data_IF_318289108859
#
_entry.id   IF_318289108859
#
_cell.length_a   1.000
_cell.length_b   1.000
_cell.length_c   1.000
_cell.angle_alpha   90.00
_cell.angle_beta   90.00
_cell.angle_gamma   90.00
#
_symmetry.space_group_name_H-M   'P 1'
#
loop_
_entity.id
_entity.type
_entity.pdbx_description
1 polymer ?
#
# COMPACT_ATOMS: atom_id res chain seq x y z
N UNK A 1 -1.61 -13.36 0.77
CA UNK A 1 -1.78 -12.00 0.25
C UNK A 1 -0.81 -11.31 -0.45
N UNK A 2 -0.83 -10.42 -1.62
CA UNK A 2 0.70 -10.69 -2.31
C UNK A 2 0.76 -9.42 -2.16
N UNK A 3 1.74 -9.21 -1.67
CA UNK A 3 2.67 -7.87 -1.40
C UNK A 3 3.66 -7.71 -2.10
N UNK A 4 3.26 -6.83 -3.72
CA UNK A 4 4.50 -6.48 -4.65
C UNK A 4 5.49 -5.37 -4.76
N UNK A 5 5.78 -4.46 -3.06
CA UNK A 5 5.99 -4.66 -2.63
C UNK A 5 7.59 -5.06 -2.39
N UNK A 6 6.84 -6.50 -1.59
CA UNK A 6 8.15 -7.62 -1.50
C UNK A 6 8.86 -8.10 -2.14
N UNK A 7 10.38 -8.61 -1.68
CA UNK A 7 10.72 -9.38 -2.81
C UNK A 7 10.53 -10.92 -2.59
N UNK A 8 9.95 -10.95 -1.41
CA UNK A 8 9.59 -12.37 -0.70
C UNK A 8 8.14 -12.57 -0.94
N UNK A 9 7.58 -12.34 -2.03
CA UNK A 9 6.05 -11.77 -2.44
C UNK A 9 5.25 -12.92 -2.60
N UNK A 10 5.93 -13.97 -3.28
CA UNK A 10 5.51 -15.42 -3.44
C UNK A 10 5.38 -16.31 -2.06
N UNK A 11 6.84 -16.22 -1.39
CA UNK A 11 7.11 -16.84 -0.12
C UNK A 11 6.15 -16.72 0.76
N UNK A 12 5.27 -15.44 1.38
CA UNK A 12 4.33 -14.78 1.80
C UNK A 12 3.13 -15.20 1.31
N UNK A 13 3.14 -15.12 0.06
CA UNK A 13 1.59 -15.65 -0.34
C UNK A 13 1.29 -16.99 -0.39
N UNK A 14 2.25 -17.85 0.14
CA UNK A 14 2.15 -19.54 -0.05
C UNK A 14 2.15 -19.69 1.44
N UNK A 15 2.64 -18.46 2.34
CA UNK A 15 2.16 -18.59 4.37
C UNK A 15 0.61 -18.56 4.11
N UNK A 16 0.33 -17.54 3.55
CA UNK A 16 -0.84 -16.93 3.65
C UNK A 16 -1.75 -17.82 3.54
N UNK A 17 -1.81 -18.24 2.05
CA UNK A 17 -3.16 -19.79 1.52
C UNK A 17 -2.73 -20.64 2.50
N UNK A 18 -1.73 -21.18 2.97
CA UNK A 18 -1.69 -22.50 3.90
C UNK A 18 -2.39 -22.16 5.35
N UNK A 19 -2.02 -20.45 5.65
CA UNK A 19 -2.98 -20.26 6.90
C UNK A 19 -4.29 -20.32 7.12
N UNK A 20 -5.10 -20.00 5.82
CA UNK A 20 -6.09 -19.58 5.07
C UNK A 20 -7.00 -21.15 5.10
N UNK A 21 -6.67 -22.06 4.67
CA UNK A 21 -6.57 -23.33 4.56
C UNK A 21 -6.56 -24.15 5.52
N UNK A 22 -6.20 -23.63 6.86
CA UNK A 22 -5.68 -24.60 7.94
C UNK A 22 -4.52 -25.81 8.10
N UNK A 23 -3.10 -25.03 6.97
CA UNK A 23 -2.18 -25.85 7.00
C UNK A 23 -0.77 -25.29 7.23
N UNK A 24 -0.67 -25.00 8.89
CA UNK A 24 0.18 -24.62 9.10
C UNK A 24 1.74 -24.88 9.45
N UNK A 25 2.52 -24.58 9.43
CA UNK A 25 3.83 -24.87 9.36
C UNK A 25 4.24 -24.43 10.08
N UNK A 26 5.29 -25.75 11.04
CA UNK A 26 6.25 -25.39 12.41
C UNK A 26 7.09 -23.74 12.46
N UNK A 27 7.42 -23.46 11.31
CA UNK A 27 8.33 -22.44 11.08
C UNK A 27 7.79 -21.16 10.39
N UNK A 28 6.93 -21.28 9.83
CA UNK A 28 5.79 -20.41 8.95
C UNK A 28 6.16 -18.85 10.17
N UNK A 29 6.06 -18.90 11.60
CA UNK A 29 5.94 -17.63 11.98
C UNK A 29 7.23 -17.39 12.16
N UNK A 30 8.62 -18.14 12.17
CA UNK A 30 10.23 -17.64 12.32
C UNK A 30 10.20 -16.71 10.10
N UNK A 31 9.36 -17.80 9.46
CA UNK A 31 9.91 -17.46 7.97
C UNK A 31 8.76 -15.74 7.49
N UNK A 32 7.89 -15.31 8.25
CA UNK A 32 7.41 -13.81 7.94
C UNK A 32 7.50 -13.04 8.81
N UNK A 33 8.71 -13.38 10.42
CA UNK A 33 9.65 -12.50 10.74
C UNK A 33 10.69 -12.29 10.12
N UNK A 34 11.65 -13.56 9.14
CA UNK A 34 12.54 -12.61 8.36
C UNK A 34 12.21 -12.05 7.25
N UNK A 35 11.02 -12.52 6.80
CA UNK A 35 10.56 -11.78 5.52
C UNK A 35 10.30 -10.28 5.87
N UNK A 36 9.54 -10.22 7.01
CA UNK A 36 9.39 -8.76 7.51
C UNK A 36 10.60 -7.57 7.55
N UNK A 37 11.76 -8.45 8.19
CA UNK A 37 12.85 -8.05 8.65
C UNK A 37 13.77 -7.11 7.11
N UNK A 38 13.99 -8.20 6.22
CA UNK A 38 14.59 -8.20 5.63
C UNK A 38 14.18 -7.70 3.91
N UNK A 39 12.85 -7.97 3.91
CA UNK A 39 11.69 -7.01 2.70
C UNK A 39 11.87 -5.52 3.34
N UNK A 40 11.11 -5.44 4.64
CA UNK A 40 11.18 -4.03 4.94
C UNK A 40 12.17 -3.14 4.71
N UNK A 41 13.59 -3.76 5.23
CA UNK A 41 14.79 -3.38 5.11
C UNK A 41 15.33 -2.97 3.43
N UNK A 42 15.13 -3.81 2.32
CA UNK A 42 15.23 -3.63 1.46
C UNK A 42 14.30 -2.82 0.66
N UNK A 43 13.01 -2.63 0.74
CA UNK A 43 12.33 -1.78 0.62
C UNK A 43 12.29 -0.32 0.73
N UNK A 44 13.16 0.02 2.14
CA UNK A 44 12.99 1.04 2.75
C UNK A 44 14.89 1.51 1.95
N UNK A 45 15.90 1.13 1.91
CA UNK A 45 17.12 1.61 0.74
C UNK A 45 16.63 2.01 -0.79
N UNK A 46 15.77 0.84 -1.45
CA UNK A 46 15.18 1.09 -2.27
C UNK A 46 14.07 2.68 -2.57
N UNK A 47 13.42 2.72 -1.71
CA UNK A 47 12.56 3.85 -1.74
C UNK A 47 13.54 4.81 -1.52
N UNK A 48 14.42 5.12 -0.62
CA UNK A 48 15.17 6.18 -0.40
C UNK A 48 16.34 6.45 -2.01
N UNK A 49 17.16 5.50 -2.59
CA UNK A 49 17.64 5.72 -3.50
C UNK A 49 16.64 5.90 -4.93
N UNK A 50 15.33 5.94 -4.65
CA UNK A 50 14.38 6.17 -6.05
C UNK A 50 13.87 7.62 -5.54
N UNK A 51 13.37 7.46 -4.29
CA UNK A 51 13.36 9.13 -3.77
C UNK A 51 14.14 9.96 -4.45
N UNK A 52 15.76 9.98 -4.03
CA UNK A 52 16.61 10.98 -4.29
C UNK A 52 16.78 10.70 -5.68
N UNK A 53 16.66 9.91 -7.01
CA UNK A 53 16.99 10.07 -8.25
C UNK A 53 16.09 10.95 -8.56
N UNK A 54 14.71 10.69 -8.44
CA UNK A 54 13.17 11.19 -9.44
C UNK A 54 13.87 12.76 -8.47
N UNK A 55 13.82 12.98 -7.28
CA UNK A 55 13.82 14.12 -6.72
C UNK A 55 15.00 15.22 -7.81
N UNK A 56 16.17 14.78 -7.51
CA UNK A 56 17.14 15.06 -8.23
C UNK A 56 16.92 15.61 -9.78
N UNK A 57 15.96 14.65 -10.61
CA UNK A 57 15.68 15.19 -11.73
C UNK A 57 14.34 16.05 -12.23
N UNK A 58 13.56 15.92 -11.05
CA UNK A 58 12.80 17.09 -11.03
C UNK A 58 12.99 18.72 -10.74
N UNK A 59 13.89 18.75 -9.33
CA UNK A 59 14.58 19.90 -8.36
C UNK A 59 16.15 19.83 -8.95
N UNK A 60 16.52 19.58 -9.69
CA UNK A 60 17.90 19.62 -10.04
C UNK A 60 19.04 20.01 -8.84
N UNK A 61 18.68 19.69 -7.98
CA UNK A 61 19.27 19.81 -6.47
C UNK A 61 19.28 18.70 -5.21
N UNK A 62 20.53 18.16 -4.59
CA UNK A 62 20.46 17.21 -3.34
C UNK A 62 19.14 17.95 -2.39
N UNK A 63 18.27 16.97 -2.08
CA UNK A 63 17.20 17.23 -0.70
C UNK A 63 17.74 16.89 0.54
N UNK A 64 17.30 17.41 1.45
CA UNK A 64 17.79 17.25 2.92
C UNK A 64 16.74 16.02 3.03
N UNK A 65 17.05 15.29 3.99
CA UNK A 65 16.09 14.12 4.67
C UNK A 65 15.72 13.75 6.16
N UNK A 66 14.90 14.35 6.27
CA UNK A 66 14.30 14.18 7.77
C UNK A 66 13.18 13.01 7.93
N UNK A 67 13.44 11.99 8.69
CA UNK A 67 12.67 11.21 9.40
C UNK A 67 11.44 11.42 9.96
N UNK A 68 10.29 11.01 10.04
CA UNK A 68 8.68 11.55 10.49
C UNK A 68 8.29 10.28 11.14
N UNK A 69 7.78 10.27 11.93
CA UNK A 69 6.91 9.30 12.89
C UNK A 69 5.39 9.18 12.85
N UNK A 70 4.98 11.09 12.75
CA UNK A 70 3.92 11.55 13.17
C UNK A 70 3.43 12.53 11.68
N UNK A 71 2.07 12.27 11.79
CA UNK A 71 1.47 13.02 9.72
C UNK A 71 1.65 14.45 10.39
N UNK A 72 1.58 14.75 12.04
CA UNK A 72 1.52 16.29 12.42
C UNK A 72 2.97 16.73 11.59
N UNK A 73 4.25 15.88 12.26
CA UNK A 73 5.71 16.49 11.34
C UNK A 73 5.57 17.07 10.07
N UNK A 74 5.19 16.16 9.29
CA UNK A 74 4.20 16.48 7.41
C UNK A 74 3.87 17.68 7.38
N UNK A 75 2.80 17.67 7.90
CA UNK A 75 2.02 18.53 8.14
C UNK A 75 3.06 20.13 8.19
N UNK A 76 3.08 20.19 9.44
CA UNK A 76 4.17 21.41 9.72
C UNK A 76 5.06 21.92 8.57
N UNK A 77 5.72 21.15 8.00
CA UNK A 77 6.73 20.75 6.67
C UNK A 77 5.84 21.55 5.40
N UNK A 78 4.30 21.25 5.41
CA UNK A 78 3.29 21.85 4.08
C UNK A 78 3.61 22.81 4.99
N UNK A 79 3.12 23.25 5.82
CA UNK A 79 3.09 25.01 6.08
C UNK A 79 4.07 25.78 6.52
N UNK A 80 5.57 25.38 6.30
CA UNK A 80 6.64 25.96 6.68
C UNK A 80 6.88 26.34 4.51
N UNK A 81 6.12 25.43 3.82
CA UNK A 81 6.34 25.35 2.10
C UNK A 81 5.21 26.84 1.76
N UNK A 82 4.46 27.15 2.48
CA UNK A 82 2.98 27.73 2.22
C UNK A 82 2.99 29.33 1.12
N UNK A 83 4.11 29.47 0.96
CA UNK A 83 4.70 30.70 -0.21
C UNK A 83 4.21 29.73 -1.83
N UNK A 84 4.55 28.67 -1.56
CA UNK A 84 4.29 27.42 -3.01
C UNK A 84 2.76 27.31 -3.86
N UNK A 85 2.28 27.84 -2.91
CA UNK A 85 0.36 27.51 -2.49
C UNK A 85 -0.69 28.56 -3.64
N UNK A 86 -1.54 28.18 -3.75
CA UNK A 86 -2.51 29.23 -4.01
C UNK A 86 -3.28 29.97 -2.70
N UNK A 87 -4.27 30.81 -2.83
CA UNK A 87 -5.16 31.47 -2.24
C UNK A 87 -6.04 30.13 -1.25
N UNK A 88 -6.54 28.60 -2.16
CA UNK A 88 -6.91 27.96 -1.25
C UNK A 88 -6.02 27.47 0.11
N UNK A 89 -4.74 26.92 -0.46
CA UNK A 89 -3.54 26.70 -0.06
C UNK A 89 -3.47 27.20 1.18
N UNK A 90 -3.11 28.74 1.02
CA UNK A 90 -2.94 29.51 2.23
C UNK A 90 -4.32 29.58 3.27
N UNK A 91 -5.51 29.06 2.59
CA UNK A 91 -6.65 29.38 4.15
C UNK A 91 -7.30 28.07 4.30
N UNK A 92 -6.31 26.69 3.91
CA UNK A 92 -6.23 25.24 4.58
C UNK A 92 -4.83 25.49 5.32
N UNK A 93 -3.79 25.99 5.49
CA UNK A 93 -2.96 25.73 6.33
C UNK A 93 -3.10 26.43 7.36
N UNK A 94 -4.12 27.82 7.40
CA UNK A 94 -4.22 28.93 8.15
C UNK A 94 -5.39 27.80 9.24
N UNK A 95 -6.27 27.45 8.88
CA UNK A 95 -6.97 26.33 9.56
C UNK A 95 -6.35 25.57 10.22
N UNK A 96 -5.04 24.89 9.46
CA UNK A 96 -4.45 23.84 10.14
C UNK A 96 -3.43 24.31 11.71
N UNK A 97 -3.54 25.43 11.19
CA UNK A 97 -2.29 26.14 12.28
C UNK A 97 -3.14 27.02 13.28
N UNK A 98 -4.46 27.08 13.17
CA UNK A 98 -5.44 27.71 14.26
C UNK A 98 -6.02 26.44 15.10
N UNK A 99 -6.30 24.97 14.63
CA UNK A 99 -7.03 24.48 14.82
C UNK A 99 -6.39 22.73 14.72
N UNK A 100 -5.15 22.90 14.96
CA UNK A 100 -4.32 21.54 14.77
C UNK A 100 -4.66 20.24 15.17
N UNK A 101 -5.41 20.61 16.22
CA UNK A 101 -6.03 19.17 16.59
C UNK A 101 -7.09 18.40 15.94
N UNK A 102 -7.50 19.43 14.80
CA UNK A 102 -8.81 18.11 13.80
C UNK A 102 -8.39 17.77 12.82
N UNK A 103 -6.81 17.99 12.39
CA UNK A 103 -6.44 16.99 11.29
C UNK A 103 -5.59 15.84 11.77
N UNK A 104 -5.67 15.34 12.61
CA UNK A 104 -4.72 14.08 13.02
C UNK A 104 -3.68 13.90 13.15
N UNK A 105 -3.36 14.40 14.26
CA UNK A 105 -1.53 14.78 14.09
C UNK A 105 -0.95 13.90 14.39
N UNK A 106 -1.26 13.36 15.24
CA UNK A 106 -0.78 12.26 16.04
C UNK A 106 -0.85 10.77 15.43
N UNK A 107 -1.29 11.02 14.33
CA UNK A 107 -1.79 9.61 13.30
C UNK A 107 -0.03 8.99 12.85
N UNK A 108 0.45 7.87 13.07
CA UNK A 108 1.82 7.39 12.94
C UNK A 108 1.76 7.20 11.26
N UNK A 109 2.68 7.27 11.29
CA UNK A 109 3.51 7.46 9.91
C UNK A 109 5.14 6.92 9.95
N UNK A 110 5.65 5.91 8.69
CA UNK A 110 6.99 5.71 8.69
C UNK A 110 7.76 5.75 7.45
N UNK A 111 8.07 7.47 7.44
CA UNK A 111 8.36 8.03 5.90
C UNK A 111 9.39 9.09 6.54
N UNK A 112 10.07 9.41 5.69
CA UNK A 112 11.06 10.52 5.65
C UNK A 112 10.71 11.42 4.34
N UNK A 113 10.88 12.98 4.88
CA UNK A 113 10.36 13.83 4.05
C UNK A 113 11.72 14.54 3.42
N UNK A 114 11.81 15.02 1.85
CA UNK A 114 12.97 15.52 1.73
C UNK A 114 12.63 17.23 1.36
N UNK A 115 13.17 17.58 1.48
CA UNK A 115 13.52 19.10 1.84
C UNK A 115 14.17 19.71 0.51
N UNK A 116 14.21 21.58 0.34
CA UNK A 116 15.07 22.10 -0.28
C UNK A 116 16.16 22.74 0.86
N UNK A 117 16.89 23.58 0.41
CA UNK A 117 17.99 24.28 1.41
C UNK A 117 17.08 25.20 1.92
N UNK A 118 15.92 26.18 1.74
CA UNK A 118 15.35 26.94 2.58
C UNK A 118 14.24 25.67 3.11
N UNK A 119 14.31 24.46 3.48
CA UNK A 119 13.29 23.46 4.01
C UNK A 119 12.30 23.57 3.65
N UNK A 120 11.77 23.35 2.18
CA UNK A 120 10.40 23.83 1.49
C UNK A 120 11.00 22.07 1.12
N UNK A 121 9.12 21.60 1.46
CA UNK A 121 8.96 20.40 0.56
C UNK A 121 9.01 19.67 -0.62
N UNK A 122 9.33 18.78 -0.75
CA UNK A 122 9.89 18.18 -2.49
C UNK A 122 9.33 17.02 -2.58
N UNK A 123 9.04 16.51 -1.53
CA UNK A 123 7.99 15.12 -1.79
C UNK A 123 8.34 14.68 -0.24
N UNK A 124 8.09 13.06 -0.22
CA UNK A 124 8.33 12.00 0.57
C UNK A 124 8.14 10.61 0.15
N UNK A 125 8.92 9.99 0.80
CA UNK A 125 8.71 8.71 1.00
C UNK A 125 8.54 7.71 2.15
N UNK A 126 7.64 6.27 2.53
CA UNK A 126 7.10 5.61 3.06
C UNK A 126 6.89 4.41 2.94
N UNK A 127 7.14 3.62 4.20
CA UNK A 127 6.73 2.47 4.16
C UNK A 127 5.38 2.28 5.68
N UNK A 128 4.54 1.47 4.90
CA UNK A 128 3.22 1.15 5.59
C UNK A 128 3.30 0.51 6.65
N UNK A 129 3.18 0.56 8.08
CA UNK A 129 3.32 -0.14 9.12
C UNK A 129 2.99 -1.36 9.07
N UNK A 130 3.26 -3.01 10.06
CA UNK A 130 3.30 -3.81 9.82
C UNK A 130 1.43 -4.39 10.04
N UNK A 131 0.96 -3.70 11.22
CA UNK A 131 -0.21 -3.71 11.59
C UNK A 131 -1.29 -3.20 10.49
N UNK A 132 -0.85 -1.60 9.78
CA UNK A 132 -1.83 -1.22 8.57
C UNK A 132 -1.71 -2.27 7.22
N UNK A 133 -0.53 -3.27 7.34
CA UNK A 133 -0.64 -3.63 5.90
C UNK A 133 -1.47 -4.81 6.45
N UNK A 134 -1.77 -5.63 7.49
CA UNK A 134 -2.22 -6.68 7.80
C UNK A 134 -4.18 -6.28 7.78
N UNK A 135 -3.81 -4.75 8.43
CA UNK A 135 -5.55 -4.68 8.17
C UNK A 135 -6.02 -4.84 6.58
N UNK A 136 -5.15 -3.82 5.80
CA UNK A 136 -5.56 -4.05 4.72
C UNK A 136 -5.19 -5.42 3.62
N UNK A 137 -4.74 -6.09 4.23
CA UNK A 137 -4.45 -7.36 3.80
C UNK A 137 -6.22 -8.15 4.37
N UNK A 138 -6.85 -7.77 5.22
CA UNK A 138 -7.54 -8.66 6.22
C UNK A 138 -9.16 -8.18 5.38
N UNK A 139 -8.85 -6.98 4.54
CA UNK A 139 -10.46 -6.06 4.12
C UNK A 139 -10.33 -6.59 2.62
N UNK A 140 -8.77 -6.72 1.85
CA UNK A 140 -8.74 -7.19 0.54
C UNK A 140 -9.17 -8.90 0.63
N UNK A 141 -9.02 -9.72 1.15
CA UNK A 141 -9.57 -11.09 1.81
C UNK A 141 -11.08 -11.20 1.90
N UNK A 142 -11.67 -10.52 2.50
CA UNK A 142 -12.91 -10.31 3.20
C UNK A 142 -13.82 -9.48 2.26
N UNK A 143 -13.15 -8.79 1.46
CA UNK A 143 -13.63 -8.43 -0.11
C UNK A 143 -14.30 -9.92 -0.92
N UNK A 144 -12.80 -9.95 -1.05
CA UNK A 144 -12.65 -11.59 -1.95
C UNK A 144 -13.49 -12.35 -1.76
N UNK A 145 -13.26 -12.95 -1.02
CA UNK A 145 -14.99 -14.19 -0.22
C UNK A 145 -15.83 -13.72 -0.36
N UNK A 146 -16.22 -12.50 0.21
CA UNK A 146 -17.61 -11.73 -0.29
C UNK A 146 -18.13 -12.12 -1.73
N UNK A 147 -17.15 -11.51 -2.66
CA UNK A 147 -17.28 -11.36 -4.21
C UNK A 147 -17.83 -12.88 -4.09
N UNK A 148 -16.81 -13.93 -3.69
CA UNK A 148 -17.16 -15.46 -4.50
C UNK A 148 -18.30 -15.83 -3.91
N UNK A 149 -19.21 -15.21 -2.82
CA UNK A 149 -20.19 -15.46 -1.96
C UNK A 149 -21.68 -15.00 -3.47
N UNK A 150 -21.20 -13.71 -3.60
CA UNK A 150 -22.27 -12.81 -4.65
C UNK A 150 -22.28 -13.93 -5.80
N UNK A 151 -21.24 -14.15 -6.42
CA UNK A 151 -20.62 -14.69 -7.43
C UNK A 151 -21.72 -16.35 -7.41
N UNK A 152 -21.81 -17.07 -6.25
CA UNK A 152 -21.82 -18.50 -6.28
C UNK A 152 -23.72 -18.22 -5.90
N UNK A 153 -24.14 -17.05 -5.04
CA UNK A 153 -25.70 -16.75 -4.86
C UNK A 153 -25.74 -16.48 -6.55
N UNK A 154 -26.22 -15.67 -7.45
CA UNK A 154 -26.16 -15.49 -8.97
C UNK A 154 -26.15 -16.86 -9.72
N UNK A 155 -25.35 -17.23 -9.71
CA UNK A 155 -25.02 -18.96 -10.05
C UNK A 155 -26.91 -19.57 -9.39
N UNK A 156 -26.72 -20.12 -8.77
CA UNK A 156 -28.34 -20.14 -8.03
C UNK A 156 -29.11 -19.71 -8.21
N UNK A 157 -29.63 -18.35 -8.76
CA UNK A 157 -30.29 -17.49 -9.24
C UNK A 157 -30.40 -17.73 -10.76
N UNK A 158 -29.52 -18.07 -10.98
CA UNK A 158 -29.39 -18.29 -13.40
C UNK A 158 -29.66 -19.73 -13.57
N UNK A 159 -29.52 -20.66 -12.09
CA UNK A 159 -30.11 -22.12 -12.18
C UNK A 159 -31.50 -22.55 -12.31
N UNK A 160 -31.79 -21.15 -10.57
CA UNK A 160 -33.48 -20.99 -10.78
C UNK A 160 -34.10 -20.47 -11.92
N UNK A 161 -33.34 -19.40 -12.89
CA UNK A 161 -33.88 -18.96 -13.93
C UNK A 161 -34.09 -20.46 -15.07
N UNK A 162 -33.40 -20.47 -15.09
CA UNK A 162 -33.53 -21.37 -16.36
C UNK A 162 -34.40 -22.84 -16.09
N UNK A 163 -34.86 -23.37 -14.90
CA UNK A 163 -35.65 -23.87 -14.47
C UNK A 163 -36.94 -23.46 -14.71
N UNK A 164 -37.33 -22.02 -14.63
CA UNK A 164 -38.41 -21.50 -15.31
C UNK A 164 -38.41 -21.43 -16.71
N UNK A 165 -37.47 -21.62 -17.35
CA UNK A 165 -37.14 -21.37 -19.11
C UNK A 165 -37.03 -19.66 -19.20
N UNK A 166 -36.33 -18.29 -18.43
CA UNK A 166 -36.77 -17.00 -18.33
C UNK A 166 -35.55 -16.77 -17.90
N UNK A 167 -35.14 -15.65 -18.67
CA UNK A 167 -33.72 -14.59 -18.40
C UNK A 167 -34.24 -14.44 -16.83
N UNK A 168 -32.56 -14.17 -16.56
CA UNK A 168 -32.34 -13.84 -15.11
C UNK A 168 -32.81 -12.75 -14.82
N UNK A 169 -32.75 -11.37 -15.82
CA UNK A 169 -32.80 -10.28 -15.41
C UNK A 169 -34.72 -10.28 -15.73
N UNK A 170 -35.29 -11.35 -15.92
CA UNK A 170 -36.75 -11.03 -15.56
C UNK A 170 -37.22 -11.94 -14.55
N UNK A 171 -36.23 -12.49 -13.87
CA UNK A 171 -36.23 -13.33 -12.35
C UNK A 171 -36.94 -12.09 -11.28
N UNK A 172 -38.18 -12.39 -11.03
CA UNK A 172 -38.35 -11.91 -9.76
C UNK A 172 -38.62 -12.59 -8.16
N UNK A 173 -37.52 -12.63 -7.60
CA UNK A 173 -37.24 -13.58 -6.61
C UNK A 173 -37.64 -12.40 -5.27
N UNK A 174 -38.62 -13.32 -4.42
CA UNK A 174 -38.99 -13.10 -2.82
C UNK A 174 -38.09 -12.83 -2.18
N UNK A 175 -37.65 -11.78 -1.65
CA UNK A 175 -36.62 -11.51 -0.71
C UNK A 175 -35.89 -12.96 0.41
N UNK A 176 -36.73 -13.44 0.82
CA UNK A 176 -36.80 -14.40 1.80
C UNK A 176 -35.91 -15.59 1.23
N UNK A 177 -36.31 -15.72 -0.13
CA UNK A 177 -35.83 -17.03 -0.95
C UNK A 177 -34.37 -16.43 -1.60
N UNK A 178 -34.07 -14.99 -1.47
CA UNK A 178 -32.84 -14.51 -1.49
C UNK A 178 -31.79 -14.32 -0.45
N UNK A 179 -32.39 -14.49 -0.20
CA UNK A 179 -31.59 -14.43 1.51
C UNK A 179 -30.86 -16.01 2.29
N UNK A 180 -31.97 -17.13 1.44
CA UNK A 180 -31.58 -18.29 2.14
C UNK A 180 -30.65 -19.00 0.79
N UNK A 181 -30.74 -18.04 -0.62
CA UNK A 181 -29.51 -18.74 -1.55
C UNK A 181 -28.15 -18.04 -1.40
N UNK A 182 -28.33 -16.71 -0.71
CA UNK A 182 -27.05 -16.11 0.03
C UNK A 182 -26.83 -17.13 0.96
N UNK A 183 -27.45 -17.57 2.05
CA UNK A 183 -26.86 -18.20 3.24
C UNK A 183 -26.12 -20.12 2.65
N UNK A 184 -27.22 -19.93 1.89
CA UNK A 184 -26.53 -21.18 1.30
C UNK A 184 -25.24 -20.97 0.31
N UNK A 185 -24.82 -20.06 -0.27
CA UNK A 185 -23.79 -20.06 -0.98
C UNK A 185 -22.47 -19.31 -0.28
N UNK A 186 -22.95 -18.80 0.93
CA UNK A 186 -21.83 -18.86 2.00
C UNK A 186 -21.46 -19.79 2.71
N UNK A 187 -22.34 -20.83 3.18
CA UNK A 187 -21.97 -22.33 2.99
C UNK A 187 -21.19 -23.16 2.16
N UNK A 188 -21.67 -22.95 1.21
CA UNK A 188 -21.02 -23.65 0.27
C UNK A 188 -19.43 -22.97 0.05
N UNK A 189 -19.33 -21.89 -0.02
CA UNK A 189 -17.72 -21.73 -0.09
C UNK A 189 -17.05 -21.62 1.53
N UNK A 190 -17.50 -21.55 2.51
CA UNK A 190 -17.31 -21.70 3.94
C UNK A 190 -16.81 -23.55 3.71
N UNK A 191 -17.48 -24.54 2.98
CA UNK A 191 -17.35 -26.11 3.57
C UNK A 191 -15.91 -25.81 2.13
N UNK A 192 -15.73 -25.25 0.70
CA UNK A 192 -15.11 -25.40 -0.14
C UNK A 192 -13.59 -24.86 0.68
N UNK A 193 -13.27 -24.15 1.52
CA UNK A 193 -11.94 -23.99 2.18
C UNK A 193 -11.97 -24.82 3.01
N UNK A 194 -12.57 -25.51 4.13
CA UNK A 194 -12.85 -26.76 5.06
C UNK A 194 -11.78 -27.61 4.01
N UNK A 195 -12.31 -27.92 3.30
CA UNK A 195 -11.91 -29.04 2.02
C UNK A 195 -10.80 -29.11 1.61
N UNK A 196 -10.09 -27.64 1.70
CA UNK A 196 -8.95 -27.45 1.01
C UNK A 196 -9.09 -27.49 -0.66
N UNK A 197 -10.16 -26.68 -1.50
CA UNK A 197 -10.78 -26.59 -2.36
C UNK A 197 -11.12 -25.48 -3.19
N UNK A 198 -9.82 -24.41 -2.63
CA UNK A 198 -9.99 -23.20 -3.07
C UNK A 198 -8.30 -22.74 -3.27
N UNK A 199 -8.17 -22.08 -5.01
CA UNK A 199 -7.15 -21.38 -5.32
C UNK A 199 -7.52 -19.84 -4.69
N UNK A 200 -6.22 -19.46 -4.21
CA UNK A 200 -6.36 -17.90 -3.87
C UNK A 200 -5.92 -16.99 -5.36
N UNK A 201 -6.41 -16.13 -5.41
CA UNK A 201 -6.91 -15.04 -6.44
C UNK A 201 -5.43 -14.18 -5.86
N UNK A 202 -3.65 -14.62 -6.49
CA UNK A 202 -3.20 -13.88 -6.28
C UNK A 202 -2.99 -11.73 -6.70
N UNK A 203 -3.94 -11.97 -8.19
CA UNK A 203 -4.73 -11.05 -8.24
C UNK A 203 -5.67 -9.84 -7.59
N UNK A 204 -6.61 -10.61 -7.67
CA UNK A 204 -7.94 -9.72 -6.32
C UNK A 204 -6.65 -9.44 -5.01
N UNK A 205 -6.09 -10.14 -4.66
CA UNK A 205 -5.33 -10.43 -3.55
C UNK A 205 -4.11 -9.58 -3.35
N UNK A 206 -4.31 -9.03 -4.32
CA UNK A 206 -2.82 -7.93 -4.42
C UNK A 206 -2.56 -6.29 -4.15
N UNK A 207 -1.29 -6.19 -3.50
CA UNK A 207 -1.37 -5.26 -2.82
C UNK A 207 0.54 -4.57 -3.28
N UNK A 208 0.11 -3.28 -3.94
CA UNK A 208 1.05 -2.20 -4.52
C UNK A 208 1.75 -1.05 -3.27
N UNK A 209 0.73 -0.73 -2.73
CA UNK A 209 0.98 0.82 -2.09
C UNK A 209 2.09 0.33 -0.76
N UNK A 210 2.65 -0.68 -0.39
CA UNK A 210 3.15 -0.65 0.97
C UNK A 210 4.02 0.26 1.04
N UNK A 211 5.11 -0.08 -0.19
CA UNK A 211 6.19 1.70 0.00
C UNK A 211 5.70 2.67 -1.02
N UNK A 212 5.34 3.96 -0.86
CA UNK A 212 5.16 4.81 -1.64
C UNK A 212 6.05 5.62 -1.35
N UNK A 213 6.41 6.23 -2.43
CA UNK A 213 6.91 7.81 -2.99
C UNK A 213 5.75 9.16 -3.37
N UNK A 214 5.96 9.92 -2.78
CA UNK A 214 4.98 11.26 -3.06
C UNK A 214 5.68 12.44 -3.53
N UNK A 215 5.96 13.02 -4.78
CA UNK A 215 6.86 13.99 -5.15
C UNK A 215 5.92 15.44 -5.34
N UNK A 216 6.84 16.39 -4.80
CA UNK A 216 5.79 17.66 -5.47
C UNK A 216 6.69 18.87 -6.10
N UNK A 217 6.04 19.08 -6.87
CA UNK A 217 6.38 19.41 -7.76
C UNK A 217 5.57 20.77 -9.09
N UNK A 218 5.65 21.72 -9.85
CA UNK A 218 5.22 22.02 -10.71
C UNK A 218 4.60 21.04 -11.79
N UNK A 219 3.19 21.13 -12.26
CA UNK A 219 2.55 20.53 -13.11
C UNK A 219 3.56 20.30 -14.27
N UNK A 220 4.16 20.96 -14.99
CA UNK A 220 5.17 20.83 -16.66
C UNK A 220 6.37 19.85 -15.76
N UNK A 221 7.44 20.14 -15.15
CA UNK A 221 8.50 18.93 -14.76
C UNK A 221 7.43 17.72 -14.01
N UNK A 222 6.44 17.33 -13.76
CA UNK A 222 5.95 16.43 -12.95
C UNK A 222 5.27 15.38 -14.26
N UNK A 223 5.05 16.17 -15.35
CA UNK A 223 4.66 15.31 -16.71
C UNK A 223 5.50 15.28 -17.60
N UNK A 224 6.72 16.16 -17.34
CA UNK A 224 8.49 15.86 -18.36
C UNK A 224 9.08 14.25 -17.61
N UNK A 225 8.89 14.60 -16.21
CA UNK A 225 9.33 13.30 -15.26
C UNK A 225 8.38 11.81 -15.80
N UNK A 226 6.99 12.26 -15.73
CA UNK A 226 6.35 10.65 -16.05
C UNK A 226 6.78 10.32 -17.49
N UNK A 227 6.65 11.06 -18.42
CA UNK A 227 7.48 10.47 -19.64
C UNK A 227 9.00 10.25 -19.77
N UNK A 228 9.59 10.67 -18.81
CA UNK A 228 11.24 10.00 -18.42
C UNK A 228 11.21 9.12 -17.96
N UNK A 229 10.53 8.40 -17.22
CA UNK A 229 10.75 7.61 -16.38
C UNK A 229 10.60 6.32 -17.32
N UNK A 230 10.28 6.29 -18.59
CA UNK A 230 10.55 5.10 -19.52
C UNK A 230 12.33 5.36 -19.88
N UNK A 231 12.57 6.24 -19.45
CA UNK A 231 14.14 6.04 -20.04
C UNK A 231 14.92 5.57 -19.25
N UNK A 232 14.38 5.39 -17.59
CA UNK A 232 15.80 4.71 -16.82
C UNK A 232 15.21 3.36 -16.38
N UNK A 233 16.51 2.80 -16.92
CA UNK A 233 16.72 1.19 -17.45
C UNK A 233 16.51 0.77 -16.02
N UNK A 234 16.27 0.77 -14.61
CA UNK A 234 16.09 0.41 -13.21
C UNK A 234 14.24 -0.30 -13.20
N UNK A 235 13.07 0.91 -13.87
CA UNK A 235 12.30 1.55 -13.66
C UNK A 235 11.33 1.35 -14.26
N UNK A 236 9.99 0.43 -14.73
CA UNK A 236 9.09 0.33 -15.57
C UNK A 236 7.89 0.48 -14.66
N UNK A 237 7.15 1.71 -15.49
CA UNK A 237 5.71 1.87 -15.27
C UNK A 237 4.82 0.67 -16.06
N UNK A 238 3.81 -0.10 -14.55
CA UNK A 238 3.19 -1.22 -14.42
C UNK A 238 1.43 -0.96 -14.83
N UNK A 239 1.20 0.20 -14.28
CA UNK A 239 -0.20 0.78 -13.76
C UNK A 239 0.13 2.34 -13.67
N UNK A 240 -0.86 3.11 -14.02
CA UNK A 240 -1.27 4.26 -14.46
C UNK A 240 -2.63 4.69 -14.19
N UNK A 241 -3.17 5.16 -12.99
CA UNK A 241 -4.16 5.86 -12.32
C UNK A 241 -4.04 7.60 -12.04
N UNK A 242 -5.32 8.08 -12.72
CA UNK A 242 -5.54 9.61 -12.46
C UNK A 242 -6.66 9.83 -11.44
N UNK A 243 -6.46 10.58 -10.85
CA UNK A 243 -7.70 11.22 -9.69
C UNK A 243 -7.78 12.41 -10.39
N UNK A 244 -9.20 12.74 -10.64
CA UNK A 244 -9.88 13.86 -10.83
C UNK A 244 -11.06 13.89 -9.87
N UNK A 245 -11.35 15.12 -9.49
CA UNK A 245 -12.41 15.47 -8.21
C UNK A 245 -11.88 16.30 -7.20
N UNK A 246 -12.05 16.15 -6.08
CA UNK A 246 -11.84 16.89 -5.09
C UNK A 246 -10.09 16.81 -4.32
N UNK A 247 -9.64 15.62 -5.10
CA UNK A 247 -8.13 15.08 -4.86
C UNK A 247 -8.13 14.80 -6.21
N UNK A 248 -6.80 15.79 -6.62
CA UNK A 248 -6.15 15.16 -7.91
C UNK A 248 -4.44 15.13 -7.89
N UNK A 249 -4.34 14.34 -8.65
CA UNK A 249 -2.85 13.31 -8.67
C UNK A 249 -2.90 12.66 -9.51
N UNK A 250 -1.46 11.81 -10.31
CA UNK A 250 -1.34 10.77 -10.97
C UNK A 250 -0.87 9.67 -9.72
N UNK A 251 -1.01 8.66 -9.45
CA UNK A 251 -0.91 7.87 -9.24
C UNK A 251 -0.15 6.83 -10.13
N UNK A 252 1.20 6.42 -9.80
CA UNK A 252 1.73 4.91 -10.58
C UNK A 252 2.02 3.87 -10.26
N UNK A 253 2.11 2.65 -10.62
CA UNK A 253 2.75 1.31 -9.66
C UNK A 253 4.21 1.51 -10.85
N UNK A 254 4.66 1.62 -10.00
CA UNK A 254 6.48 1.48 -10.82
C UNK A 254 7.25 0.27 -10.16
N UNK A 255 7.66 -0.48 -11.13
CA UNK A 255 8.84 -1.94 -10.74
C UNK A 255 9.72 -1.21 -11.17
N UNK A 256 10.37 -1.46 -10.05
CA UNK A 256 12.16 -0.84 -9.74
C UNK A 256 12.82 -2.24 -9.61
N UNK A 257 14.38 -2.70 -9.92
CA UNK A 257 15.25 -3.37 -9.28
C UNK A 257 16.34 -2.73 -8.43
N UNK A 258 15.99 -3.55 -7.67
CA UNK A 258 16.64 -3.02 -6.20
C UNK A 258 18.15 -3.87 -6.59
N UNK A 259 19.64 -3.01 -6.08
CA UNK A 259 20.65 -4.25 -5.77
C UNK A 259 21.09 -4.36 -4.44
N UNK A 260 21.18 -5.57 -4.93
CA UNK A 260 21.46 -6.37 -4.06
C UNK A 260 22.48 -6.11 -3.07
N UNK A 261 23.84 -6.03 -3.86
CA UNK A 261 25.16 -6.07 -3.07
C UNK A 261 24.96 -4.46 -2.32
N UNK A 262 24.71 -3.45 -2.76
CA UNK A 262 24.37 -2.08 -2.07
C UNK A 262 23.43 -2.46 -1.13
N UNK A 263 22.52 -2.92 -0.29
CA UNK A 263 21.47 -3.17 0.20
C UNK A 263 22.51 -4.31 1.20
N UNK A 264 22.92 -5.27 1.16
CA UNK A 264 23.69 -5.99 2.02
C UNK A 264 25.04 -5.23 2.67
N UNK A 265 25.42 -4.72 1.73
CA UNK A 265 26.56 -3.64 2.61
C UNK A 265 26.10 -2.93 3.36
N UNK A 266 24.95 -2.09 3.17
CA UNK A 266 24.44 -0.74 4.00
C UNK A 266 23.89 -1.45 5.48
N UNK A 267 23.41 -2.80 5.22
CA UNK A 267 22.87 -3.24 6.29
C UNK A 267 23.72 -3.65 7.53
N UNK A 268 25.00 -4.08 7.17
CA UNK A 268 26.20 -4.39 8.16
C UNK A 268 26.83 -2.91 8.35
N UNK A 269 27.53 -2.03 7.59
CA UNK A 269 27.93 -0.38 8.15
C UNK A 269 26.92 0.28 8.68
N UNK A 270 25.86 0.67 8.22
CA UNK A 270 24.55 1.01 8.90
C UNK A 270 24.19 0.35 10.77
N UNK A 271 25.01 -0.97 10.74
CA UNK A 271 24.43 -1.48 12.17
C UNK A 271 22.85 -2.01 12.18
N UNK A 272 22.70 -1.88 10.86
CA UNK A 272 20.90 -2.11 11.19
C UNK A 272 20.33 -3.35 11.44
N UNK A 273 20.98 -4.14 12.04
CA UNK A 273 20.81 -5.61 12.93
C UNK A 273 20.56 -5.15 14.21
N UNK A 274 20.75 -4.03 14.98
CA UNK A 274 20.32 -3.11 15.79
C UNK A 274 19.37 -3.03 16.33
N UNK A 275 18.28 -2.45 15.48
CA UNK A 275 17.04 -2.01 15.27
C UNK A 275 16.01 -3.26 15.42
N UNK A 276 16.54 -4.33 15.09
CA UNK A 276 15.87 -5.65 15.32
C UNK A 276 16.25 -7.05 16.20
N UNK A 277 16.86 -6.42 17.22
CA UNK A 277 17.16 -7.39 18.39
C UNK A 277 15.22 -8.17 18.71
N UNK A 278 15.09 -7.06 19.36
CA UNK A 278 13.53 -7.83 19.90
C UNK A 278 12.15 -7.92 18.89
N UNK A 279 12.91 -8.75 17.60
CA UNK A 279 11.57 -8.75 17.03
C UNK A 279 11.41 -10.36 16.36
N UNK A 280 12.28 -11.57 17.78
CA UNK A 280 11.89 -12.76 17.96
C UNK A 280 13.08 -13.33 16.77
N UNK A 281 14.23 -12.65 16.05
CA UNK A 281 15.13 -13.34 15.85
C UNK A 281 16.53 -13.06 17.08
N UNK A 282 17.30 -13.83 16.86
CA UNK A 282 18.96 -14.02 18.18
C UNK A 282 19.51 -12.93 17.04
N UNK A 283 20.60 -12.47 17.84
CA UNK A 283 21.30 -11.28 17.23
C UNK A 283 22.42 -12.33 16.48
N UNK A 284 23.31 -13.76 17.48
CA UNK A 284 23.69 -14.49 16.11
C UNK A 284 23.14 -14.08 14.51
N UNK A 285 21.68 -14.30 14.22
CA UNK A 285 21.36 -14.70 13.00
C UNK A 285 21.47 -13.25 12.20
N UNK A 286 20.88 -12.41 12.94
CA UNK A 286 21.02 -10.93 12.31
C UNK A 286 22.29 -10.76 11.83
N UNK A 287 23.12 -10.67 12.96
CA UNK A 287 24.71 -10.37 12.15
C UNK A 287 25.20 -11.21 11.41
N UNK A 288 24.56 -12.45 10.56
CA UNK A 288 25.05 -13.52 9.43
C UNK A 288 24.48 -12.62 8.38
N UNK A 289 23.74 -11.38 8.69
CA UNK A 289 23.50 -10.21 7.45
C UNK A 289 22.05 -10.56 6.85
N UNK A 290 21.85 -9.94 5.49
CA UNK A 290 21.02 -10.36 4.97
C UNK A 290 21.05 -11.25 3.66
N UNK A 291 22.11 -11.71 3.50
CA UNK A 291 22.67 -12.72 2.39
C UNK A 291 22.03 -14.17 2.53
N UNK A 292 22.03 -14.94 3.64
CA UNK A 292 21.35 -16.49 3.66
C UNK A 292 19.81 -16.33 4.06
N UNK A 293 19.04 -14.67 3.86
CA UNK A 293 17.56 -14.77 3.85
C UNK A 293 16.86 -14.20 2.62
N UNK A 294 18.17 -14.05 1.30
CA UNK A 294 17.45 -13.48 -0.11
C UNK A 294 17.01 -14.43 -0.81
N UNK A 295 17.24 -16.12 -0.23
CA UNK A 295 16.58 -17.44 -1.06
C UNK A 295 15.57 -16.89 -1.30
N UNK A 296 15.42 -17.26 -2.87
CA UNK A 296 13.69 -16.81 -3.83
C UNK A 296 13.45 -15.19 -3.59
N UNK A 297 14.57 -14.29 -3.28
CA UNK A 297 14.15 -13.42 -3.63
C UNK A 297 13.92 -12.79 -4.80
N UNK A 298 12.82 -11.66 -5.69
CA UNK A 298 12.76 -11.54 -6.53
C UNK A 298 13.25 -10.15 -7.36
N UNK A 299 14.14 -10.40 -8.08
CA UNK A 299 15.02 -9.12 -8.39
C UNK A 299 14.33 -7.58 -8.58
N UNK A 300 13.08 -7.77 -8.23
CA UNK A 300 12.33 -6.52 -8.68
C UNK A 300 11.09 -6.14 -7.35
N UNK A 301 10.86 -5.02 -7.49
CA UNK A 301 9.37 -5.10 -6.61
C UNK A 301 8.66 -3.51 -6.87
N UNK A 302 7.62 -3.71 -6.68
CA UNK A 302 6.83 -2.23 -6.68
C UNK A 302 6.29 -1.44 -5.65
N UNK A 303 6.11 -0.07 -5.96
CA UNK A 303 6.25 1.08 -5.24
C UNK A 303 5.32 2.06 -6.13
N UNK A 304 4.44 2.57 -5.58
CA UNK A 304 3.42 3.50 -5.49
C UNK A 304 4.15 4.81 -5.64
N UNK A 305 4.07 5.18 -6.94
CA UNK A 305 4.35 6.76 -7.30
C UNK A 305 3.11 7.66 -6.81
N UNK A 306 3.30 8.97 -6.65
CA UNK A 306 2.24 9.91 -6.63
C UNK A 306 3.19 11.22 -6.93
N UNK A 307 2.77 11.68 -8.31
CA UNK A 307 3.08 13.17 -8.97
C UNK A 307 1.99 13.92 -8.44
N UNK A 308 2.19 15.20 -7.68
CA UNK A 308 1.36 15.94 -6.91
C UNK A 308 1.74 17.39 -7.22
N UNK A 309 0.97 18.20 -7.40
CA UNK A 309 1.14 19.86 -7.01
C UNK A 309 1.40 20.12 -5.74
N UNK A 310 1.95 21.15 -5.35
CA UNK A 310 1.97 21.26 -3.54
C UNK A 310 0.47 22.00 -3.49
N UNK A 311 -0.70 22.76 -4.23
CA UNK A 311 -2.20 23.08 -3.76
C UNK A 311 -2.33 21.19 -3.41
N UNK A 312 -1.91 20.40 -4.48
CA UNK A 312 -2.82 18.94 -4.25
C UNK A 312 -2.38 18.41 -3.28
N UNK A 313 -1.18 18.61 -2.23
CA UNK A 313 -0.85 17.92 -1.49
C UNK A 313 -0.94 18.86 -0.63
N UNK A 314 -1.46 20.08 -0.30
CA UNK A 314 -2.18 20.90 1.01
C UNK A 314 -3.60 20.13 1.05
N UNK A 315 -4.38 20.19 -0.43
CA UNK A 315 -5.48 19.64 -0.25
C UNK A 315 -5.94 18.05 0.23
N UNK A 316 -4.55 17.12 0.20
CA UNK A 316 -4.59 16.21 0.25
C UNK A 316 -5.11 15.75 1.70
N UNK A 317 -3.85 16.86 2.58
CA UNK A 317 -3.51 16.58 3.87
C UNK A 317 -3.96 17.43 4.67
N UNK A 318 -4.77 18.58 4.14
CA UNK A 318 -5.45 19.59 5.21
C UNK A 318 -6.58 20.18 4.50
N UNK A 319 -7.04 19.24 3.06
CA UNK A 319 -8.30 19.17 2.92
C UNK A 319 -9.50 18.63 2.92
N UNK A 320 -10.84 18.85 1.56
CA UNK A 320 -11.89 18.27 1.61
C UNK A 320 -11.75 16.49 1.60
N UNK A 321 -10.06 16.15 1.18
CA UNK A 321 -9.73 14.87 1.06
C UNK A 321 -8.69 14.38 1.95
N UNK A 322 -8.81 14.98 3.03
CA UNK A 322 -8.10 14.39 4.03
C UNK A 322 -7.68 12.42 3.93
N UNK A 323 -6.75 12.21 3.95
CA UNK A 323 -5.89 10.82 3.92
C UNK A 323 -6.98 9.99 4.80
N UNK A 324 -6.79 10.30 6.33
CA UNK A 324 -7.34 9.67 7.18
C UNK A 324 -8.74 9.48 6.85
N UNK A 325 -9.27 10.70 7.01
CA UNK A 325 -10.72 10.18 6.35
C UNK A 325 -11.22 9.73 5.66
N UNK A 326 -9.91 10.04 4.31
CA UNK A 326 -10.61 9.19 3.32
C UNK A 326 -10.72 7.24 3.26
N UNK A 327 -9.50 7.34 4.22
CA UNK A 327 -9.70 5.44 5.22
C UNK A 327 -10.69 5.22 5.92
N UNK A 328 -11.30 6.22 6.40
CA UNK A 328 -12.56 6.07 7.57
C UNK A 328 -13.96 5.53 6.80
N UNK A 329 -13.99 6.57 5.84
CA UNK A 329 -15.17 6.43 4.80
C UNK A 329 -14.77 5.01 3.97
N UNK A 330 -13.49 4.78 3.70
CA UNK A 330 -13.67 3.51 3.29
C UNK A 330 -13.94 2.14 3.83
N UNK A 331 -13.68 2.32 5.34
CA UNK A 331 -14.07 1.49 6.39
C UNK A 331 -15.56 1.24 7.07
N UNK A 332 -16.26 2.32 6.88
CA UNK A 332 -17.40 2.62 6.99
C UNK A 332 -17.95 2.55 5.78
N UNK A 333 -18.07 1.74 5.10
CA UNK A 333 -18.78 1.58 3.51
C UNK A 333 -18.45 0.35 3.10
N UNK A 334 -18.31 -0.78 4.36
CA UNK A 334 -18.58 -1.90 4.19
C UNK A 334 -19.73 -2.73 3.74
N UNK A 335 -19.84 -2.97 2.53
CA UNK A 335 -21.22 -3.49 1.58
C UNK A 335 -21.55 -4.88 2.52
N UNK A 336 -20.99 -5.34 3.46
CA UNK A 336 -21.31 -6.64 4.14
C UNK A 336 -20.74 -6.77 5.34
N UNK A 337 -21.71 -6.64 6.45
CA UNK A 337 -21.69 -6.66 7.70
C UNK A 337 -22.37 -8.02 8.57
N UNK A 338 -21.89 -9.17 7.84
CA UNK A 338 -22.44 -10.67 7.87
C UNK A 338 -21.28 -11.27 8.85
N UNK A 339 -21.10 -12.07 9.14
CA UNK A 339 -20.38 -13.06 10.28
C UNK A 339 -19.17 -13.60 9.77
N UNK A 340 -18.61 -13.30 8.95
CA UNK A 340 -17.21 -13.88 8.17
C UNK A 340 -16.23 -12.66 8.29
#
# INVERSE_FOLDING_TARGET
MYLSSFIHRDDLFDIVERWLLGRLEPDDGLRITQILICDGFVLGQTLEAVANTLLRTVHGQPCQTEPIQFKGQLRDAICRSGKDGNARSGKLIRLYETNPEFFYREAPINGTICLDNQKRLLGLYRIKRPRRIAEKANRYVANWIFRMVQERAEEMAAERASKYNIHLGELITPQKLMDLEFISAERDIAQRFRDNNIELDKFALRIHDVGGIKIVGNAEKLSLLEKDLSSYPKIRIIDRESFSGNYQATSLIIEVTWDRELVCLNYFDLRIWQKYLERGLSEAELKRGLEPLLDRAKPTLKIELILSTFSDMVESELGNSLHEERIVAQRDNKVYKGYI
#
